data_IF_551511232877
#
_entry.id   IF_551511232877
#
_cell.length_a   1.000
_cell.length_b   1.000
_cell.length_c   1.000
_cell.angle_alpha   90.00
_cell.angle_beta   90.00
_cell.angle_gamma   90.00
#
_symmetry.space_group_name_H-M   'P 1'
#
loop_
_entity.id
_entity.type
_entity.pdbx_description
1 polymer ?
#
# COMPACT_ATOMS: atom_id res chain seq x y z
N UNK A 1 35.02 -35.74 34.32
CA UNK A 1 35.24 -36.99 35.57
C UNK A 1 33.99 -37.44 35.45
N UNK A 2 33.54 -38.17 34.74
CA UNK A 2 32.81 -39.59 34.13
C UNK A 2 32.44 -39.67 33.03
N UNK A 3 33.45 -40.34 32.44
CA UNK A 3 33.58 -42.09 30.96
C UNK A 3 32.77 -42.97 31.78
N UNK A 4 32.00 -43.20 30.74
CA UNK A 4 31.48 -44.66 30.31
C UNK A 4 31.00 -45.15 28.50
N UNK A 5 32.03 -45.82 28.04
CA UNK A 5 31.90 -46.28 27.08
C UNK A 5 31.30 -48.04 26.66
N UNK A 6 30.89 -48.09 25.71
CA UNK A 6 30.56 -49.36 25.04
C UNK A 6 29.74 -50.37 25.96
N UNK A 7 29.36 -50.99 24.79
CA UNK A 7 29.08 -52.56 24.74
C UNK A 7 28.39 -52.88 23.49
N UNK A 8 29.45 -53.55 22.51
CA UNK A 8 28.77 -54.02 21.28
C UNK A 8 27.90 -55.49 21.70
N UNK A 9 26.67 -55.93 20.94
CA UNK A 9 26.50 -57.03 20.59
C UNK A 9 25.94 -57.30 19.32
N UNK A 10 26.90 -58.04 18.35
CA UNK A 10 26.28 -59.02 17.10
C UNK A 10 25.84 -60.13 17.19
N UNK A 11 24.56 -60.58 16.56
CA UNK A 11 24.68 -62.13 16.02
C UNK A 11 23.07 -61.73 14.96
N UNK A 12 23.36 -62.42 13.55
CA UNK A 12 23.81 -63.62 12.75
C UNK A 12 22.91 -64.49 12.36
N UNK A 13 22.68 -64.65 10.81
CA UNK A 13 22.07 -65.58 10.73
C UNK A 13 20.85 -65.19 10.28
N UNK A 14 20.58 -65.23 8.70
CA UNK A 14 20.98 -66.36 7.56
C UNK A 14 19.25 -67.04 7.16
N UNK A 15 18.78 -66.52 6.13
CA UNK A 15 17.96 -67.52 5.58
C UNK A 15 17.83 -66.90 3.54
N UNK A 16 18.23 -67.53 3.07
CA UNK A 16 18.32 -67.55 1.73
C UNK A 16 16.85 -68.32 0.95
N UNK A 17 16.41 -67.49 0.40
CA UNK A 17 14.95 -67.81 -0.63
C UNK A 17 15.33 -67.52 -1.90
N UNK A 18 15.78 -68.09 -2.87
CA UNK A 18 15.90 -67.91 -4.45
C UNK A 18 14.64 -67.75 -5.42
N UNK A 19 14.34 -66.95 -6.28
CA UNK A 19 13.61 -67.49 -7.72
C UNK A 19 11.99 -67.03 -7.38
N UNK A 20 12.05 -65.66 -8.56
CA UNK A 20 11.36 -66.04 -9.82
C UNK A 20 11.14 -64.84 -10.57
N UNK A 21 12.01 -65.01 -12.29
CA UNK A 21 11.63 -63.93 -12.68
C UNK A 21 10.60 -63.96 -13.28
N UNK A 22 10.12 -62.57 -13.55
CA UNK A 22 8.95 -62.54 -14.50
C UNK A 22 8.83 -61.25 -14.78
N UNK A 23 9.09 -61.11 -16.38
CA UNK A 23 9.38 -60.26 -17.12
C UNK A 23 7.94 -59.37 -17.34
N UNK A 24 7.33 -57.90 -17.18
CA UNK A 24 6.55 -57.90 -18.06
C UNK A 24 6.81 -55.99 -18.03
N UNK A 25 6.91 -55.36 -18.66
CA UNK A 25 6.80 -54.07 -19.43
C UNK A 25 6.23 -53.10 -18.14
N UNK A 26 7.23 -52.05 -18.55
CA UNK A 26 7.04 -50.56 -18.72
C UNK A 26 6.05 -49.99 -17.86
N UNK A 27 6.58 -49.31 -16.55
CA UNK A 27 5.74 -48.21 -16.04
C UNK A 27 6.40 -47.29 -15.75
N UNK A 28 6.82 -46.06 -16.13
CA UNK A 28 7.69 -44.57 -15.81
C UNK A 28 7.37 -44.79 -13.93
N UNK A 29 8.38 -44.20 -13.66
CA UNK A 29 8.96 -43.77 -12.32
C UNK A 29 8.16 -42.30 -12.37
N UNK A 30 7.05 -42.07 -11.60
CA UNK A 30 6.89 -40.75 -11.51
C UNK A 30 7.38 -40.00 -10.48
N UNK A 31 8.76 -39.05 -11.17
CA UNK A 31 9.57 -38.22 -10.22
C UNK A 31 8.05 -37.37 -9.51
N UNK A 32 8.54 -37.18 -8.52
CA UNK A 32 7.63 -36.34 -7.40
C UNK A 32 7.85 -34.82 -7.82
N UNK A 33 6.72 -34.26 -8.37
CA UNK A 33 6.45 -33.18 -8.86
C UNK A 33 6.24 -32.29 -7.71
N UNK A 34 7.26 -30.93 -7.94
CA UNK A 34 7.11 -30.00 -6.92
C UNK A 34 5.84 -29.32 -7.53
N UNK A 35 4.61 -28.89 -6.50
CA UNK A 35 3.47 -28.44 -7.10
C UNK A 35 3.96 -27.19 -7.82
N UNK A 36 4.20 -26.91 -8.80
CA UNK A 36 3.89 -25.63 -9.53
C UNK A 36 3.05 -25.27 -9.24
N UNK A 37 2.32 -24.46 -8.28
CA UNK A 37 0.50 -23.77 -8.28
C UNK A 37 0.59 -23.09 -10.01
N UNK A 38 0.83 -23.41 -10.97
CA UNK A 38 0.55 -22.77 -12.27
C UNK A 38 -1.42 -22.22 -12.41
N UNK A 39 -1.66 -21.03 -11.44
CA UNK A 39 -2.77 -20.57 -11.76
C UNK A 39 -2.89 -21.20 -12.82
N UNK A 40 -4.46 -21.05 -12.53
CA UNK A 40 -5.65 -21.54 -13.96
C UNK A 40 -5.38 -21.16 -14.91
N UNK A 41 -4.84 -21.13 -16.15
CA UNK A 41 -4.74 -20.99 -17.23
C UNK A 41 -5.68 -19.86 -17.42
N UNK A 42 -5.36 -18.88 -17.66
CA UNK A 42 -6.28 -17.18 -17.62
C UNK A 42 -6.26 -15.83 -16.90
N UNK A 43 -6.47 -16.55 -14.64
CA UNK A 43 -6.30 -15.93 -14.07
C UNK A 43 -5.18 -14.82 -13.61
N UNK A 44 -5.05 -13.33 -13.58
CA UNK A 44 -4.03 -13.36 -12.95
C UNK A 44 -4.33 -12.74 -11.24
N UNK A 45 -2.91 -12.91 -11.00
CA UNK A 45 -3.05 -12.52 -9.16
C UNK A 45 -2.40 -11.54 -9.41
N UNK A 46 -3.39 -10.47 -8.52
CA UNK A 46 -2.56 -9.32 -8.48
C UNK A 46 -2.62 -8.88 -6.91
N UNK A 47 -1.63 -8.12 -6.00
CA UNK A 47 -1.51 -7.95 -4.54
C UNK A 47 -1.57 -6.88 -4.95
N UNK A 48 -2.10 -6.45 -3.30
CA UNK A 48 -2.43 -5.37 -2.75
C UNK A 48 -2.23 -5.32 -0.85
N UNK A 49 -1.92 -4.47 -0.39
CA UNK A 49 -1.83 -4.26 1.45
C UNK A 49 -3.34 -4.58 1.80
N UNK A 50 -4.35 -4.12 1.41
CA UNK A 50 -5.37 -4.38 1.92
C UNK A 50 -5.51 -3.94 3.48
N UNK A 51 -4.90 -2.89 3.94
CA UNK A 51 -4.85 -2.20 4.94
C UNK A 51 -4.75 -0.79 4.86
N UNK A 52 -4.70 -0.33 4.02
CA UNK A 52 -4.18 1.27 3.05
C UNK A 52 -5.95 1.81 2.97
N UNK A 53 -6.78 2.30 3.37
CA UNK A 53 -7.71 3.16 3.15
C UNK A 53 -7.51 4.64 2.32
N UNK A 54 -7.86 5.32 1.23
CA UNK A 54 -9.19 5.00 0.81
C UNK A 54 -8.61 3.64 -0.51
N UNK A 55 -7.33 3.97 -0.72
CA UNK A 55 -6.83 2.90 -1.95
C UNK A 55 -7.32 1.54 -1.73
N UNK A 56 -6.53 0.71 -0.63
CA UNK A 56 -7.03 -0.63 -0.42
C UNK A 56 -7.06 -1.11 1.06
N UNK A 57 -8.36 -1.91 1.30
CA UNK A 57 -8.77 -1.80 2.63
C UNK A 57 -9.43 -3.54 2.71
N UNK A 58 -10.01 -3.97 3.62
CA UNK A 58 -10.53 -5.10 4.15
C UNK A 58 -11.69 -4.55 4.68
N UNK A 59 -12.92 -5.10 4.49
CA UNK A 59 -14.28 -5.31 4.84
C UNK A 59 -14.31 -5.77 6.25
N UNK A 60 -15.56 -5.77 6.75
CA UNK A 60 -15.90 -6.60 8.09
C UNK A 60 -15.91 -8.43 7.96
N UNK A 61 -16.24 -8.49 6.86
CA UNK A 61 -16.43 -9.79 5.81
C UNK A 61 -15.74 -10.45 5.28
N UNK A 62 -14.04 -10.05 4.68
CA UNK A 62 -13.00 -9.80 4.45
C UNK A 62 -13.07 -9.82 3.18
N UNK A 63 -13.99 -9.04 2.57
CA UNK A 63 -13.40 -8.36 0.55
C UNK A 63 -12.44 -7.59 1.18
N UNK A 64 -11.81 -7.54 -0.15
CA UNK A 64 -10.65 -6.60 0.14
C UNK A 64 -11.60 -4.96 -1.28
N UNK A 65 -11.43 -4.50 -0.79
CA UNK A 65 -12.18 -3.12 -1.81
C UNK A 65 -11.31 -1.41 -1.56
N UNK A 66 -11.34 -0.51 -2.24
CA UNK A 66 -11.00 0.22 -2.49
C UNK A 66 -10.70 0.81 -3.82
N UNK A 67 -9.74 1.81 -4.00
CA UNK A 67 -9.94 3.27 -5.18
C UNK A 67 -8.81 1.80 -5.66
N UNK A 68 -7.69 1.67 -5.62
CA UNK A 68 -6.51 0.14 -6.34
C UNK A 68 -7.49 -0.79 -6.67
N UNK A 69 -8.35 -1.36 -5.70
CA UNK A 69 -9.06 -2.43 -6.20
C UNK A 69 -10.29 -1.96 -7.40
N UNK A 70 -10.51 -1.29 -7.28
CA UNK A 70 -12.31 -0.46 -8.29
C UNK A 70 -10.45 -0.31 -9.88
N UNK A 71 -9.37 0.46 -9.62
CA UNK A 71 -8.85 1.00 -11.22
C UNK A 71 -8.27 -0.76 -11.15
N UNK A 72 -7.91 -1.94 -10.59
CA UNK A 72 -6.88 -3.21 -11.41
C UNK A 72 -8.66 -3.47 -11.89
N UNK A 73 -9.48 -4.06 -11.29
CA UNK A 73 -10.45 -4.62 -11.46
C UNK A 73 -11.26 -3.76 -12.89
N UNK A 74 -11.15 -2.64 -13.06
CA UNK A 74 -11.55 -2.13 -14.84
C UNK A 74 -10.30 -2.32 -15.80
N UNK A 75 -9.10 -2.02 -15.22
CA UNK A 75 -7.79 -2.42 -15.77
C UNK A 75 -7.91 -3.71 -15.98
N UNK A 76 -8.33 -4.79 -16.00
CA UNK A 76 -8.43 -6.24 -16.02
C UNK A 76 -9.79 -6.57 -17.45
N UNK A 77 -11.19 -5.87 -16.70
CA UNK A 77 -12.37 -5.64 -17.77
C UNK A 77 -11.87 -5.22 -18.85
N UNK A 78 -10.72 -4.33 -19.17
CA UNK A 78 -10.86 -4.01 -19.81
C UNK A 78 -9.41 -4.54 -21.36
N UNK A 79 -8.48 -5.73 -20.34
CA UNK A 79 -7.98 -6.56 -20.57
C UNK A 79 -8.74 -8.07 -21.14
N UNK A 80 -10.05 -8.03 -21.12
CA UNK A 80 -10.63 -9.12 -20.97
C UNK A 80 -9.83 -10.41 -20.42
N UNK A 81 -9.29 -10.31 -19.36
CA UNK A 81 -8.49 -10.84 -18.39
C UNK A 81 -9.47 -11.30 -16.93
N UNK A 82 -9.24 -12.61 -16.36
CA UNK A 82 -10.25 -12.15 -14.75
C UNK A 82 -8.68 -11.92 -13.66
N UNK A 83 -8.74 -11.53 -12.92
CA UNK A 83 -8.29 -11.28 -12.14
C UNK A 83 -8.27 -11.67 -11.01
N UNK A 84 -7.37 -11.96 -9.57
CA UNK A 84 -7.96 -12.16 -8.49
C UNK A 84 -7.12 -11.25 -7.80
N UNK A 85 -7.38 -10.77 -6.43
CA UNK A 85 -7.16 -9.67 -5.99
C UNK A 85 -6.74 -10.15 -4.59
N UNK A 86 -5.66 -10.15 -3.82
CA UNK A 86 -4.76 -10.83 -2.76
C UNK A 86 -4.29 -9.77 -2.05
N UNK A 87 -4.66 -10.29 -0.48
CA UNK A 87 -3.60 -9.50 0.57
C UNK A 87 -2.62 -9.81 0.97
N UNK A 88 -1.98 -9.33 0.99
CA UNK A 88 -0.21 -9.03 1.20
C UNK A 88 0.28 -7.99 1.75
N UNK A 89 1.57 -8.63 3.09
CA UNK A 89 2.01 -7.79 3.89
C UNK A 89 2.45 -6.30 2.93
N UNK A 90 2.36 -5.28 3.77
CA UNK A 90 3.59 -4.18 2.56
C UNK A 90 4.82 -4.60 2.19
N UNK A 91 5.76 -4.92 3.29
CA UNK A 91 7.12 -5.14 2.99
C UNK A 91 6.98 -6.60 2.46
N UNK A 92 6.01 -7.32 2.00
CA UNK A 92 6.55 -8.54 1.59
C UNK A 92 5.60 -8.27 -0.01
N UNK A 93 5.09 -7.17 -0.10
CA UNK A 93 4.63 -7.19 -2.11
C UNK A 93 5.50 -7.24 -3.30
N UNK A 94 6.86 -6.41 -2.99
CA UNK A 94 8.09 -6.68 -4.07
C UNK A 94 8.24 -7.80 -3.86
N UNK A 95 9.10 -8.52 -2.87
CA UNK A 95 9.82 -10.06 -2.88
C UNK A 95 8.62 -11.15 -3.24
N UNK A 96 7.34 -10.68 -2.68
CA UNK A 96 6.87 -11.90 -3.59
C UNK A 96 6.16 -11.76 -5.12
N UNK A 97 6.17 -10.42 -5.37
CA UNK A 97 5.82 -10.28 -7.20
C UNK A 97 7.30 -10.63 -8.15
N UNK A 98 8.69 -10.45 -7.17
CA UNK A 98 10.07 -11.01 -7.68
C UNK A 98 9.64 -12.48 -7.59
N UNK A 99 9.15 -12.96 -6.43
CA UNK A 99 9.12 -14.39 -6.59
C UNK A 99 8.38 -15.34 -7.24
N UNK A 100 7.40 -14.63 -7.62
CA UNK A 100 6.04 -15.08 -8.33
C UNK A 100 5.18 -15.51 -7.90
N UNK A 101 5.10 -15.31 -7.09
CA UNK A 101 3.84 -15.13 -5.71
C UNK A 101 2.40 -14.77 -6.30
N UNK A 102 2.58 -14.04 -6.91
CA UNK A 102 1.19 -13.09 -7.76
C UNK A 102 2.01 -12.34 -8.98
N UNK A 103 1.03 -11.60 -10.23
CA UNK A 103 1.57 -11.52 -11.47
C UNK A 103 1.84 -9.82 -11.27
N UNK A 104 1.04 -9.13 -10.54
CA UNK A 104 0.65 -7.69 -10.73
C UNK A 104 0.59 -7.29 -8.73
N UNK A 105 1.48 -6.09 -8.65
CA UNK A 105 0.84 -5.59 -7.60
C UNK A 105 0.01 -4.22 -7.33
N UNK A 106 -0.99 -3.82 -6.90
CA UNK A 106 -1.27 -2.59 -6.96
C UNK A 106 -1.86 -1.93 -4.88
N UNK A 107 -1.11 -1.19 -4.93
CA UNK A 107 -1.09 -0.60 -3.06
C UNK A 107 -0.52 0.60 -2.95
N UNK A 108 -1.56 1.77 -4.02
CA UNK A 108 -1.06 3.16 -3.34
C UNK A 108 0.90 3.15 -3.62
N UNK A 109 1.32 2.36 -4.26
CA UNK A 109 2.67 2.25 -4.53
C UNK A 109 3.43 3.39 -5.20
N UNK A 110 4.40 4.35 -4.82
CA UNK A 110 4.86 5.44 -5.92
C UNK A 110 5.89 4.67 -6.94
N UNK A 111 6.26 5.17 -7.76
CA UNK A 111 6.99 5.09 -9.04
C UNK A 111 8.08 5.65 -8.33
N UNK A 112 9.38 5.23 -7.64
CA UNK A 112 10.59 5.55 -7.34
C UNK A 112 11.91 5.07 -8.33
N UNK A 113 12.94 5.51 -8.25
CA UNK A 113 14.30 4.87 -8.84
C UNK A 113 14.47 3.62 -8.42
N UNK A 114 14.77 3.82 -6.87
CA UNK A 114 15.15 2.42 -6.48
C UNK A 114 14.13 1.56 -6.47
N UNK A 115 12.80 1.57 -6.92
CA UNK A 115 12.07 0.18 -7.01
C UNK A 115 12.18 0.24 -8.26
N UNK A 116 12.26 0.87 -9.73
CA UNK A 116 12.52 0.81 -11.21
C UNK A 116 14.19 -0.06 -11.19
N UNK A 117 14.75 -0.43 -10.37
CA UNK A 117 16.06 -0.97 -10.33
C UNK A 117 15.63 -2.74 -10.60
N UNK A 118 14.01 -2.61 -9.50
CA UNK A 118 13.88 -4.08 -9.22
C UNK A 118 12.65 -4.53 -9.89
N UNK A 119 12.01 -3.71 -10.23
CA UNK A 119 10.69 -3.96 -10.82
C UNK A 119 10.39 -3.12 -12.40
N UNK A 120 9.46 -3.22 -12.93
CA UNK A 120 8.51 -2.15 -13.75
C UNK A 120 7.74 -1.77 -13.13
N UNK A 121 6.90 -0.29 -13.65
CA UNK A 121 5.38 -0.06 -13.03
C UNK A 121 4.97 0.29 -14.57
N UNK A 122 3.49 0.24 -14.74
CA UNK A 122 2.35 1.18 -15.73
C UNK A 122 2.97 2.57 -15.47
N UNK A 123 2.36 3.41 -16.52
CA UNK A 123 2.10 4.25 -16.26
C UNK A 123 1.44 5.00 -15.40
N UNK A 124 1.15 6.10 -14.91
CA UNK A 124 1.19 6.54 -13.67
C UNK A 124 -0.61 6.74 -13.63
N UNK A 125 -1.42 5.92 -12.66
CA UNK A 125 -2.84 5.83 -12.47
C UNK A 125 -3.39 7.04 -11.32
N UNK A 126 -2.56 7.53 -10.47
CA UNK A 126 -2.87 8.50 -9.86
C UNK A 126 -1.73 9.34 -9.34
N UNK A 127 -1.87 10.86 -9.03
CA UNK A 127 -0.90 11.26 -8.84
C UNK A 127 -0.99 11.85 -7.66
N UNK A 128 0.25 11.78 -6.18
CA UNK A 128 -0.12 11.60 -4.65
C UNK A 128 0.87 12.94 -4.35
N UNK A 129 0.36 13.31 -3.26
CA UNK A 129 1.45 14.61 -2.05
C UNK A 129 1.40 13.49 -0.87
N UNK A 130 2.39 13.97 0.09
CA UNK A 130 2.57 13.68 1.14
C UNK A 130 2.38 14.86 2.23
N UNK A 131 1.99 14.72 2.98
CA UNK A 131 1.29 15.40 4.17
C UNK A 131 2.33 15.64 5.57
N UNK A 132 1.95 16.44 6.54
CA UNK A 132 1.75 15.98 8.19
C UNK A 132 0.70 15.81 8.86
N UNK A 133 0.04 14.72 9.37
CA UNK A 133 -0.95 14.51 10.16
C UNK A 133 -0.41 14.48 11.59
N UNK A 134 -1.01 15.39 12.50
CA UNK A 134 -0.38 15.73 13.72
C UNK A 134 -2.03 16.01 14.39
N UNK A 135 -1.69 16.35 16.11
CA UNK A 135 -2.68 16.99 16.91
C UNK A 135 -3.10 18.42 16.69
N UNK A 136 -4.02 18.90 16.50
CA UNK A 136 -4.33 19.95 16.09
C UNK A 136 -4.66 20.90 17.33
N UNK A 137 -3.68 21.00 18.37
CA UNK A 137 -3.26 21.55 19.52
C UNK A 137 -1.92 22.75 19.18
N UNK A 138 -1.22 23.01 18.28
CA UNK A 138 -0.29 24.32 17.98
C UNK A 138 0.58 23.26 18.60
N UNK A 139 1.03 22.23 19.15
CA UNK A 139 1.83 21.27 19.54
C UNK A 139 3.10 21.07 18.73
N UNK A 140 2.32 20.96 17.40
CA UNK A 140 3.48 20.38 16.21
C UNK A 140 3.12 21.37 15.17
N UNK A 141 4.38 22.30 14.59
CA UNK A 141 5.23 22.78 13.75
C UNK A 141 6.00 22.49 13.06
N UNK A 142 5.94 22.62 11.89
CA UNK A 142 6.22 21.77 10.32
C UNK A 142 7.61 22.54 10.09
N UNK A 143 7.68 24.18 10.33
CA UNK A 143 8.87 25.05 10.06
C UNK A 143 9.37 24.81 11.17
N UNK A 144 9.65 24.60 12.35
CA UNK A 144 10.44 24.02 13.73
C UNK A 144 10.57 22.74 14.12
N UNK A 145 10.47 21.80 13.56
CA UNK A 145 10.68 20.47 13.91
C UNK A 145 11.45 20.53 15.00
N UNK A 146 11.49 20.10 16.34
CA UNK A 146 12.97 20.04 17.23
C UNK A 146 12.53 19.23 18.29
N UNK A 147 13.44 18.57 18.24
CA UNK A 147 13.13 17.31 19.66
C UNK A 147 11.99 16.20 19.61
N UNK A 148 11.52 15.91 18.51
CA UNK A 148 10.23 15.31 18.00
C UNK A 148 10.19 13.72 17.05
N UNK A 149 9.46 13.39 18.13
CA UNK A 149 9.42 11.80 17.18
C UNK A 149 8.22 11.77 16.08
N UNK A 150 9.09 11.30 15.03
CA UNK A 150 7.77 11.66 13.88
C UNK A 150 7.89 10.01 13.46
N UNK A 151 6.50 9.46 12.73
CA UNK A 151 5.93 8.59 12.51
C UNK A 151 6.08 8.52 10.66
N UNK A 152 5.71 7.39 10.41
CA UNK A 152 5.82 6.96 8.86
C UNK A 152 6.03 5.27 8.70
N UNK A 153 5.25 4.65 7.93
CA UNK A 153 5.51 3.23 7.55
C UNK A 153 6.52 3.46 6.57
N UNK A 154 7.16 2.29 7.51
CA UNK A 154 8.57 1.63 6.73
C UNK A 154 8.74 1.80 5.09
N UNK A 155 9.59 1.75 4.50
CA UNK A 155 9.49 1.98 3.00
C UNK A 155 8.78 2.83 2.22
N UNK A 156 7.65 3.37 2.98
CA UNK A 156 6.94 4.09 2.39
C UNK A 156 7.94 5.86 1.71
N UNK A 157 7.51 6.44 0.60
CA UNK A 157 8.20 7.93 0.13
C UNK A 157 8.10 9.13 1.39
N UNK A 158 6.91 8.91 2.31
CA UNK A 158 6.53 9.57 3.19
C UNK A 158 7.74 9.03 4.33
N UNK A 159 7.98 7.76 4.57
CA UNK A 159 8.87 7.39 5.56
C UNK A 159 10.29 8.12 5.21
N UNK A 160 11.12 7.60 4.00
CA UNK A 160 12.12 8.00 3.00
C UNK A 160 12.29 9.78 3.53
N UNK A 161 11.34 10.38 3.29
CA UNK A 161 11.42 11.89 3.56
C UNK A 161 11.52 12.00 4.63
N UNK A 162 10.70 12.09 5.99
CA UNK A 162 11.54 12.26 7.01
C UNK A 162 12.94 11.72 7.99
N UNK A 163 13.11 10.23 7.42
CA UNK A 163 14.59 9.90 7.80
C UNK A 163 15.52 10.80 6.89
N UNK A 164 15.03 11.33 5.97
CA UNK A 164 16.43 11.75 4.74
C UNK A 164 16.60 13.34 5.81
N UNK A 165 15.41 13.61 6.28
CA UNK A 165 15.25 15.33 6.40
C UNK A 165 15.48 15.83 8.03
N UNK A 166 14.89 14.80 8.98
CA UNK A 166 15.00 14.89 10.20
C UNK A 166 15.91 14.15 11.07
N UNK A 167 15.69 12.62 10.66
CA UNK A 167 16.13 11.27 11.33
C UNK A 167 17.82 12.10 12.01
N UNK A 168 17.76 11.96 13.42
CA UNK A 168 18.79 12.37 13.87
C UNK A 168 19.51 13.81 14.03
N UNK A 169 18.08 14.35 13.15
CA UNK A 169 18.39 16.20 13.47
C UNK A 169 17.75 17.08 14.19
N UNK A 170 18.51 17.83 15.07
CA UNK A 170 17.63 18.87 15.78
C UNK A 170 16.94 17.70 17.32
N UNK A 171 17.55 17.07 17.70
CA UNK A 171 17.28 15.90 18.81
C UNK A 171 15.72 15.29 18.01
N UNK A 172 15.68 15.14 16.69
CA UNK A 172 14.19 14.47 16.44
C UNK A 172 14.45 12.79 16.18
N UNK A 173 13.55 11.88 16.39
CA UNK A 173 13.61 10.67 16.05
C UNK A 173 12.50 10.37 15.12
N UNK A 174 12.97 9.42 14.19
CA UNK A 174 11.88 8.72 13.02
C UNK A 174 11.60 7.83 13.65
N UNK A 175 10.50 7.28 13.81
CA UNK A 175 9.99 5.87 14.23
C UNK A 175 9.20 5.52 12.65
N UNK A 176 9.81 4.28 12.49
CA UNK A 176 9.35 3.20 11.53
C UNK A 176 7.83 2.35 12.23
N UNK A 177 6.89 2.36 10.99
CA UNK A 177 5.98 1.13 11.43
C UNK A 177 5.43 0.33 10.69
N UNK A 178 5.42 -0.83 10.38
CA UNK A 178 4.55 -1.90 10.08
C UNK A 178 3.68 -1.29 8.65
N UNK A 179 2.41 -1.14 9.59
CA UNK A 179 1.42 -0.07 9.02
C UNK A 179 1.38 1.52 9.45
N UNK A 180 0.41 1.87 8.61
CA UNK A 180 0.41 3.50 8.94
C UNK A 180 -0.72 3.93 10.20
N UNK A 181 -1.42 2.72 10.10
CA UNK A 181 -2.73 2.09 11.17
C UNK A 181 -2.08 2.46 12.71
N UNK A 182 -0.81 2.02 12.68
CA UNK A 182 -0.24 1.72 13.89
C UNK A 182 0.78 3.00 13.87
N UNK A 183 1.27 3.49 13.05
CA UNK A 183 1.57 5.00 13.47
C UNK A 183 0.61 5.84 14.38
N UNK A 184 -0.46 5.91 13.56
CA UNK A 184 -1.48 6.77 13.91
C UNK A 184 -2.02 6.44 15.10
N UNK A 185 -2.42 5.06 15.29
CA UNK A 185 -2.37 4.67 16.97
C UNK A 185 -1.26 5.43 17.94
N UNK A 186 -0.25 5.24 17.53
CA UNK A 186 0.86 5.68 18.55
C UNK A 186 0.77 7.44 18.48
N UNK A 187 0.51 7.88 17.06
CA UNK A 187 0.18 9.47 17.75
C UNK A 187 -0.52 9.87 18.84
N UNK A 188 -1.85 8.93 18.49
CA UNK A 188 -3.30 9.45 19.13
C UNK A 188 -2.73 9.40 20.88
N UNK A 189 -2.00 8.06 21.26
CA UNK A 189 -1.25 7.92 22.48
C UNK A 189 -0.15 8.90 22.87
N UNK A 190 -0.07 9.56 21.78
CA UNK A 190 1.09 10.76 22.09
C UNK A 190 2.77 10.12 22.00
N UNK A 191 3.01 8.75 21.36
CA UNK A 191 4.20 7.99 21.28
C UNK A 191 4.85 9.17 19.86
N UNK A 192 4.16 9.24 18.93
CA UNK A 192 4.95 10.24 18.24
C UNK A 192 4.02 11.18 18.11
N UNK A 193 4.89 12.80 17.71
CA UNK A 193 4.19 13.81 17.38
C UNK A 193 3.66 14.04 16.34
N UNK A 194 4.20 13.83 15.35
CA UNK A 194 3.33 14.08 13.54
C UNK A 194 3.71 12.61 12.88
N UNK A 195 2.95 12.42 11.93
CA UNK A 195 2.69 11.01 11.01
C UNK A 195 3.41 11.74 9.73
N UNK A 196 4.34 11.42 8.95
CA UNK A 196 4.29 11.86 7.37
C UNK A 196 3.53 10.35 6.80
N UNK A 197 2.54 10.88 5.70
CA UNK A 197 1.91 10.43 5.14
C UNK A 197 1.28 10.78 3.33
N UNK A 198 0.35 9.83 2.58
CA UNK A 198 -0.25 10.55 1.43
C UNK A 198 -1.03 11.13 2.43
N UNK A 199 -1.47 12.42 1.34
CA UNK A 199 -2.79 13.14 1.70
C UNK A 199 -4.08 12.41 1.72
N UNK A 200 -3.97 11.49 0.45
CA UNK A 200 -5.55 10.73 0.43
C UNK A 200 -5.70 9.73 1.55
N UNK A 201 -4.94 9.14 2.68
CA UNK A 201 -5.10 8.27 3.62
C UNK A 201 -4.85 9.11 4.50
N UNK A 202 -4.10 10.40 5.08
CA UNK A 202 -4.47 11.13 6.07
C UNK A 202 -5.83 11.56 6.01
N UNK A 203 -6.50 12.01 4.79
CA UNK A 203 -7.91 13.24 4.88
C UNK A 203 -8.93 11.61 5.72
N UNK A 204 -8.49 10.29 4.88
CA UNK A 204 -9.78 9.55 4.83
C UNK A 204 -9.70 9.17 6.78
N UNK A 205 -8.49 8.86 7.36
CA UNK A 205 -8.14 8.56 8.63
C UNK A 205 -9.00 9.66 9.30
N UNK A 206 -8.63 11.23 8.59
CA UNK A 206 -9.32 12.15 9.49
C UNK A 206 -10.88 12.33 9.73
N UNK A 207 -11.49 11.86 8.47
CA UNK A 207 -13.01 11.74 8.71
C UNK A 207 -13.39 10.63 9.62
N UNK A 208 -12.72 9.72 10.08
CA UNK A 208 -12.96 8.92 11.08
C UNK A 208 -12.47 9.06 12.25
N UNK A 209 -11.97 9.99 12.29
CA UNK A 209 -11.19 10.90 13.41
C UNK A 209 -11.02 12.13 13.61
N UNK A 210 -12.21 12.98 13.66
CA UNK A 210 -12.22 14.40 12.86
C UNK A 210 -12.14 15.74 14.64
N UNK A 211 -11.54 14.71 15.45
CA UNK A 211 -11.32 15.31 16.59
C UNK A 211 -10.03 15.48 17.32
N UNK A 212 -9.39 16.24 17.62
CA UNK A 212 -8.08 16.52 18.22
C UNK A 212 -6.92 16.73 16.78
N UNK A 213 -6.89 16.43 15.72
CA UNK A 213 -6.20 15.91 14.71
C UNK A 213 -6.53 16.65 13.04
N UNK A 214 -5.82 17.54 12.46
CA UNK A 214 -5.77 17.89 11.48
C UNK A 214 -4.36 17.50 10.88
N UNK A 215 -4.38 17.87 9.20
CA UNK A 215 -3.38 18.15 8.59
C UNK A 215 -2.57 19.30 8.87
N UNK A 216 -1.55 19.77 9.17
CA UNK A 216 -0.84 20.44 9.47
C UNK A 216 0.66 21.10 8.91
N UNK A 217 0.07 21.79 7.96
CA UNK A 217 1.29 22.96 7.18
C UNK A 217 0.77 22.27 5.57
N UNK A 218 1.93 22.81 4.65
CA UNK A 218 1.52 22.59 2.91
C UNK A 218 1.78 21.68 2.77
N UNK A 219 0.86 21.20 1.68
CA UNK A 219 0.98 19.46 0.77
C UNK A 219 2.43 19.75 0.79
N UNK A 220 3.38 18.38 0.52
CA UNK A 220 4.95 18.27 -0.39
C UNK A 220 4.55 17.50 -1.68
N UNK A 221 4.98 18.27 -2.40
CA UNK A 221 5.03 17.48 -4.05
C UNK A 221 6.15 17.44 -4.19
N UNK A 222 6.22 15.98 -3.77
CA UNK A 222 7.73 15.22 -3.38
C UNK A 222 7.96 14.06 -5.08
N UNK A 223 7.21 14.30 -6.05
CA UNK A 223 6.80 14.07 -7.47
C UNK A 223 6.49 12.91 -7.29
N UNK A 224 5.73 12.32 -6.48
CA UNK A 224 5.06 11.08 -6.21
C UNK A 224 3.52 10.83 -7.44
N UNK A 225 4.40 9.36 -8.06
CA UNK A 225 3.17 9.10 -8.99
C UNK A 225 3.06 7.91 -8.37
N UNK A 226 1.79 6.87 -8.28
CA UNK A 226 1.28 5.85 -8.46
C UNK A 226 1.17 4.70 -9.27
N UNK A 227 2.10 3.45 -9.40
CA UNK A 227 2.08 3.05 -10.45
C UNK A 227 1.61 1.56 -10.23
N UNK A 228 1.37 0.40 -11.17
CA UNK A 228 0.95 -1.15 -10.76
C UNK A 228 2.34 -1.48 -11.09
N UNK A 229 2.94 -2.19 -10.24
CA UNK A 229 4.44 -2.73 -10.48
C UNK A 229 4.15 -4.27 -10.81
N UNK A 230 5.68 -5.00 -12.11
CA UNK A 230 5.26 -6.04 -12.69
C UNK A 230 6.67 -6.22 -12.41
N UNK A 231 6.76 -7.46 -12.68
CA UNK A 231 8.46 -7.99 -12.44
C UNK A 231 9.02 -7.11 -14.23
N UNK A 232 10.19 -7.11 -14.01
CA UNK A 232 11.02 -6.29 -14.67
C UNK A 232 11.03 -7.10 -16.40
N UNK A 233 10.40 -6.26 -17.60
CA UNK A 233 10.43 -6.47 -18.82
C UNK A 233 9.43 -8.10 -19.24
N UNK A 234 8.24 -7.98 -17.88
CA UNK A 234 7.04 -8.06 -18.52
C UNK A 234 6.40 -7.90 -19.52
N UNK A 235 5.74 -8.28 -20.40
CA UNK A 235 4.76 -8.15 -20.78
C UNK A 235 3.48 -7.88 -20.62
N UNK A 236 3.34 -8.30 -19.25
CA UNK A 236 2.05 -7.46 -18.25
C UNK A 236 1.89 -5.79 -18.85
N UNK A 237 3.06 -5.65 -18.45
CA UNK A 237 2.96 -3.94 -18.68
C UNK A 237 2.48 -3.10 -19.33
N UNK A 238 3.11 -3.68 -20.64
CA UNK A 238 2.31 -3.01 -22.01
C UNK A 238 0.98 -3.45 -22.27
N UNK A 239 0.29 -4.30 -21.74
CA UNK A 239 -1.15 -4.30 -21.87
C UNK A 239 -2.19 -3.71 -20.40
N UNK A 240 -1.20 -3.75 -19.42
CA UNK A 240 -2.16 -2.92 -18.52
C UNK A 240 -2.04 -1.22 -18.85
N UNK A 241 -0.68 -0.78 -19.23
CA UNK A 241 -0.61 0.88 -20.07
C UNK A 241 -1.52 0.86 -20.95
N UNK A 242 -1.89 -0.15 -21.94
CA UNK A 242 -3.21 -0.26 -22.69
C UNK A 242 -4.31 0.10 -22.55
N UNK A 243 -4.66 -0.85 -21.46
CA UNK A 243 -6.04 -1.03 -20.62
C UNK A 243 -6.08 0.74 -19.77
N UNK A 244 -5.43 0.88 -18.96
CA UNK A 244 -5.45 2.54 -18.29
C UNK A 244 -5.37 3.91 -19.52
N UNK A 245 -5.12 3.46 -20.40
CA UNK A 245 -4.78 4.37 -21.59
C UNK A 245 -6.39 4.33 -22.11
N UNK A 246 -7.11 3.33 -22.13
CA UNK A 246 -8.66 3.31 -22.61
C UNK A 246 -9.37 3.63 -21.60
N UNK A 247 -9.11 3.33 -20.31
CA UNK A 247 -9.77 3.94 -19.17
C UNK A 247 -9.18 5.17 -18.80
N UNK A 248 -8.36 5.65 -19.34
CA UNK A 248 -8.00 7.80 -19.12
C UNK A 248 -8.97 8.14 -20.35
N UNK A 249 -9.02 7.47 -21.62
CA UNK A 249 -9.99 8.21 -22.77
C UNK A 249 -11.08 8.49 -22.53
N UNK A 250 -11.93 7.27 -22.23
CA UNK A 250 -13.24 6.67 -21.89
C UNK A 250 -14.04 7.50 -20.86
N UNK A 251 -12.98 8.12 -19.34
CA UNK A 251 -13.47 8.89 -18.39
C UNK A 251 -13.63 8.24 -17.16
N UNK A 252 -13.23 6.84 -17.46
CA UNK A 252 -13.47 5.42 -16.73
C UNK A 252 -12.78 5.60 -15.60
N UNK A 253 -11.24 5.91 -15.23
CA UNK A 253 -10.25 6.16 -14.46
C UNK A 253 -10.71 7.34 -13.33
N UNK A 254 -11.20 8.80 -14.33
CA UNK A 254 -11.76 9.37 -13.58
C UNK A 254 -12.90 9.21 -12.68
N UNK A 255 -13.64 8.49 -13.57
CA UNK A 255 -15.10 7.93 -12.69
C UNK A 255 -14.87 7.38 -11.16
N UNK A 256 -14.04 6.53 -11.34
CA UNK A 256 -13.57 5.49 -10.34
C UNK A 256 -12.63 6.53 -9.09
N UNK A 257 -11.66 7.44 -9.32
CA UNK A 257 -10.74 8.68 -8.45
C UNK A 257 -12.22 9.29 -8.04
N UNK A 258 -13.30 10.14 -8.53
CA UNK A 258 -14.20 10.76 -8.19
C UNK A 258 -15.10 9.89 -6.83
N UNK A 259 -15.45 8.71 -6.98
CA UNK A 259 -15.89 7.64 -6.44
C UNK A 259 -15.49 7.73 -5.16
N UNK A 260 -14.23 7.79 -5.09
CA UNK A 260 -13.42 7.40 -3.49
C UNK A 260 -12.84 8.88 -2.80
N UNK A 261 -12.01 9.97 -4.08
CA UNK A 261 -12.05 11.28 -3.39
C UNK A 261 -13.07 12.10 -3.71
N UNK A 262 -14.12 12.57 -4.39
CA UNK A 262 -14.56 13.47 -4.45
C UNK A 262 -15.07 14.02 -3.11
N UNK A 263 -15.93 13.22 -1.77
CA UNK A 263 -16.00 13.65 -0.70
C UNK A 263 -14.81 14.02 0.50
N UNK A 264 -13.82 13.66 -0.38
CA UNK A 264 -12.49 14.65 0.75
C UNK A 264 -12.63 16.38 -0.08
N UNK A 265 -12.79 16.31 -1.63
CA UNK A 265 -12.70 17.47 -1.76
C UNK A 265 -13.56 18.91 -1.22
N UNK A 266 -14.50 18.75 -0.84
CA UNK A 266 -15.51 19.48 -0.09
C UNK A 266 -15.19 19.34 1.49
N UNK A 267 -14.68 18.75 2.25
CA UNK A 267 -14.13 19.13 3.33
C UNK A 267 -12.36 19.72 3.39
N UNK A 268 -12.17 20.56 2.76
CA UNK A 268 -10.66 21.31 2.14
C UNK A 268 -11.44 22.51 1.77
N UNK A 269 -12.42 22.58 1.30
CA UNK A 269 -12.97 24.46 0.98
C UNK A 269 -12.84 25.21 2.52
N UNK A 270 -12.01 26.27 2.52
CA UNK A 270 -12.22 27.55 3.51
C UNK A 270 -13.52 27.91 3.47
N UNK A 271 -14.49 27.63 4.78
CA UNK A 271 -15.43 28.28 5.00
C UNK A 271 -15.59 29.99 4.63
N UNK A 272 -16.22 30.43 3.74
CA UNK A 272 -16.03 31.85 3.37
C UNK A 272 -16.80 32.18 4.60
N UNK A 273 -15.82 33.31 5.37
CA UNK A 273 -16.92 33.65 6.37
C UNK A 273 -17.58 34.68 5.79
N UNK A 274 -18.98 34.54 6.12
CA UNK A 274 -20.33 35.46 5.65
C UNK A 274 -20.42 36.32 6.81
N UNK A 275 -19.69 37.32 7.26
CA UNK A 275 -19.94 38.67 7.90
C UNK A 275 -19.51 39.96 6.53
N UNK A 276 -20.81 39.49 5.97
CA UNK A 276 -21.24 40.79 5.24
C UNK A 276 -22.35 41.69 6.20
N UNK A 277 -21.32 43.06 6.29
CA UNK A 277 -22.06 43.99 6.69
C UNK A 277 -23.13 44.57 6.24
N UNK A 278 -23.94 44.26 7.00
CA UNK A 278 -25.45 45.15 6.83
C UNK A 278 -25.04 46.57 7.27
N UNK A 279 -24.72 47.71 6.47
CA UNK A 279 -24.83 49.20 6.53
C UNK A 279 -26.04 49.25 6.70
N UNK A 280 -26.35 49.94 7.98
CA UNK A 280 -27.76 50.50 8.46
C UNK A 280 -27.81 51.67 7.65
N UNK A 281 -28.67 51.87 6.85
CA UNK A 281 -29.23 53.01 5.94
C UNK A 281 -30.07 53.97 6.98
N UNK A 282 -29.69 55.08 7.41
CA UNK A 282 -30.59 55.68 8.07
C UNK A 282 -31.57 56.33 7.51
N UNK A 283 -32.63 56.54 7.71
CA UNK A 283 -34.06 57.49 7.12
C UNK A 283 -33.40 58.95 6.86
N UNK A 284 -33.10 59.62 6.32
CA UNK A 284 -32.85 61.08 6.26
C UNK A 284 -34.53 61.66 6.04
N UNK A 285 -34.98 62.06 7.17
CA UNK A 285 -36.49 63.35 7.83
C UNK A 285 -35.95 64.50 6.68
N UNK A 286 -37.46 64.37 6.19
CA UNK A 286 -37.73 66.00 5.16
C UNK A 286 -37.99 66.94 6.25
N UNK A 287 -37.91 67.76 6.67
CA UNK A 287 -38.79 69.44 7.21
C UNK A 287 -38.29 70.11 5.85
N UNK A 288 -39.47 70.45 5.91
CA UNK A 288 -39.86 72.12 4.73
C UNK A 288 -39.06 72.77 4.26
#
# INVERSE_FOLDING_TARGET
MVNFANTYAKIGAGLLFSIALTACSGEKSDTSAATDNKGSEGTLVIATEANYMPFNGTTADGKIIGFDVDVINAVCEEMQTKCEVVAQDWDGLLPGLLTKKYDAVIAGMSITPERLEQVDFSDPYFANTIVWLAKNDGSFNPKDIKNMVLGGQRGTTGALYIGKNYDGKDGNRVQLYDTYENAYLDMKAGRNQAVMAEKASAAYWLKQNPQGFGLIGDEIDNGDNLGIAVRKGDALKDKINKALGALKTNGKLEQIKQQHFAANAQAQAPEQDSTATKTDEKPQEAAK
#
